data_IF_679951353365
#
_entry.id   IF_679951353365
#
_cell.length_a   1.000
_cell.length_b   1.000
_cell.length_c   1.000
_cell.angle_alpha   90.00
_cell.angle_beta   90.00
_cell.angle_gamma   90.00
#
_symmetry.space_group_name_H-M   'P 1'
#
loop_
_entity.id
_entity.type
_entity.pdbx_description
1 polymer ?
#
# COMPACT_ATOMS: atom_id res chain seq x y z
N UNK A 1 11.49 12.83 -3.88
CA UNK A 1 10.78 11.69 -3.14
C UNK A 1 12.07 11.72 -2.06
N UNK A 2 10.91 11.40 -0.69
CA UNK A 2 12.11 11.18 0.63
C UNK A 2 11.90 9.87 1.06
N UNK A 3 12.63 9.14 0.89
CA UNK A 3 12.83 8.00 1.80
C UNK A 3 13.45 8.25 3.12
N UNK A 4 12.20 7.90 4.30
CA UNK A 4 12.51 8.12 6.03
C UNK A 4 13.51 7.28 6.15
N UNK A 5 14.68 7.43 6.33
CA UNK A 5 15.68 6.02 6.85
C UNK A 5 15.46 5.98 7.77
N UNK A 6 14.96 6.94 9.05
CA UNK A 6 14.69 6.46 10.41
C UNK A 6 13.39 5.66 10.67
N UNK A 7 12.01 5.78 10.09
CA UNK A 7 11.12 5.34 9.58
C UNK A 7 11.02 3.90 9.18
N UNK A 8 12.21 3.65 8.34
CA UNK A 8 12.42 1.86 8.23
C UNK A 8 13.18 1.48 8.97
N UNK A 9 14.13 2.00 9.76
CA UNK A 9 15.15 1.24 10.85
C UNK A 9 14.20 0.88 12.40
N UNK A 10 13.46 2.35 12.65
CA UNK A 10 12.35 2.05 14.05
C UNK A 10 11.17 0.89 13.83
N UNK A 11 10.61 1.24 12.28
CA UNK A 11 9.52 0.18 12.15
C UNK A 11 9.96 -1.52 12.02
N UNK A 12 11.24 -1.78 11.51
CA UNK A 12 11.68 -2.96 11.30
C UNK A 12 12.19 -3.65 12.45
N UNK A 13 12.86 -2.60 13.17
CA UNK A 13 13.24 -3.16 14.53
C UNK A 13 12.12 -3.35 15.59
N UNK A 14 11.19 -2.69 15.81
CA UNK A 14 10.11 -2.87 16.46
C UNK A 14 9.03 -4.12 16.46
N UNK A 15 8.85 -4.21 14.74
CA UNK A 15 8.09 -5.52 14.31
C UNK A 15 9.39 -6.65 14.71
N UNK A 16 10.46 -6.54 14.65
CA UNK A 16 11.72 -8.08 14.47
C UNK A 16 11.79 -7.64 16.50
N UNK A 17 12.07 -7.18 16.52
CA UNK A 17 12.40 -7.27 18.50
C UNK A 17 11.28 -7.98 18.95
N UNK A 18 9.89 -7.38 18.86
CA UNK A 18 8.40 -7.93 18.81
C UNK A 18 8.18 -9.43 18.46
N UNK A 19 8.88 -9.91 17.26
CA UNK A 19 8.79 -11.45 17.07
C UNK A 19 9.60 -12.28 17.41
N UNK A 20 10.75 -11.93 17.70
CA UNK A 20 11.78 -12.66 18.52
C UNK A 20 11.44 -12.84 20.05
N UNK A 21 10.18 -12.24 20.27
CA UNK A 21 10.01 -11.98 21.65
C UNK A 21 9.09 -14.04 21.58
N UNK A 22 7.95 -13.69 20.55
CA UNK A 22 7.58 -14.78 20.65
C UNK A 22 7.58 -16.48 20.27
N UNK A 23 9.57 -16.72 20.33
CA UNK A 23 9.80 -17.85 20.71
C UNK A 23 10.00 -18.48 19.22
N UNK A 24 10.30 -19.80 19.44
CA UNK A 24 10.45 -20.50 17.88
C UNK A 24 9.33 -20.10 16.76
N UNK A 25 9.72 -20.25 15.62
CA UNK A 25 8.69 -19.64 14.50
C UNK A 25 8.30 -20.70 13.29
N UNK A 26 8.82 -22.09 14.12
CA UNK A 26 8.52 -23.20 13.08
C UNK A 26 6.90 -23.64 12.68
N UNK A 27 5.72 -23.16 13.67
CA UNK A 27 4.71 -23.70 13.25
C UNK A 27 4.60 -21.84 12.24
N UNK A 28 5.32 -21.53 12.03
CA UNK A 28 4.98 -20.29 10.78
C UNK A 28 6.32 -20.35 9.76
N UNK A 29 6.56 -21.36 9.34
CA UNK A 29 8.07 -21.64 8.61
C UNK A 29 7.23 -21.82 7.02
N UNK A 30 5.80 -22.36 6.80
CA UNK A 30 5.87 -22.74 5.60
C UNK A 30 4.53 -21.86 5.04
N UNK A 31 4.01 -20.89 5.82
CA UNK A 31 3.22 -20.34 5.16
C UNK A 31 3.25 -19.08 4.54
N UNK A 32 2.97 -19.30 3.11
CA UNK A 32 2.82 -18.54 2.05
C UNK A 32 1.64 -17.26 2.56
N UNK A 33 1.55 -16.26 2.41
CA UNK A 33 0.62 -15.18 2.75
C UNK A 33 -0.55 -15.62 1.76
N UNK A 34 -1.26 -16.51 2.60
CA UNK A 34 -2.93 -17.02 2.12
C UNK A 34 -4.10 -15.96 2.59
N UNK A 35 -4.77 -15.38 1.84
CA UNK A 35 -5.79 -14.53 2.61
C UNK A 35 -6.73 -14.26 3.72
N UNK A 36 -6.57 -15.65 4.26
CA UNK A 36 -7.37 -16.26 5.28
C UNK A 36 -6.46 -15.79 6.72
N UNK A 37 -5.51 -15.98 6.94
CA UNK A 37 -4.62 -15.48 7.77
C UNK A 37 -4.07 -14.04 8.43
N UNK A 38 -4.51 -13.05 8.23
CA UNK A 38 -4.26 -11.68 8.80
C UNK A 38 -4.66 -11.45 9.73
N UNK A 39 -5.46 -12.23 10.56
CA UNK A 39 -5.80 -12.26 11.79
C UNK A 39 -4.78 -12.41 13.47
N UNK A 40 -3.95 -12.78 12.29
CA UNK A 40 -2.62 -14.02 13.32
C UNK A 40 -1.67 -12.54 13.44
N UNK A 41 -1.21 -12.55 14.80
CA UNK A 41 -0.53 -11.66 14.92
C UNK A 41 1.41 -11.68 14.89
N UNK A 42 1.15 -13.17 14.54
CA UNK A 42 2.71 -13.55 14.34
C UNK A 42 3.07 -13.05 13.08
N UNK A 43 2.07 -13.40 11.67
CA UNK A 43 1.71 -13.37 10.64
C UNK A 43 1.81 -11.90 10.48
N UNK A 44 1.37 -11.29 10.91
CA UNK A 44 1.24 -9.57 10.68
C UNK A 44 3.00 -9.10 10.60
N UNK A 45 3.78 -9.28 11.40
CA UNK A 45 4.96 -9.44 12.05
C UNK A 45 5.54 -9.89 10.86
N UNK A 46 5.75 -10.98 10.58
CA UNK A 46 5.99 -11.36 9.57
C UNK A 46 6.06 -10.50 7.84
N UNK A 47 4.86 -10.46 7.57
CA UNK A 47 4.19 -9.68 6.87
C UNK A 47 5.04 -8.47 6.92
N UNK A 48 5.13 -7.33 8.12
CA UNK A 48 5.63 -6.48 7.90
C UNK A 48 7.21 -6.59 7.52
N UNK A 49 7.91 -7.08 8.25
CA UNK A 49 9.38 -7.30 8.02
C UNK A 49 9.44 -7.47 6.42
N UNK A 50 8.84 -8.15 5.99
CA UNK A 50 9.02 -8.48 4.32
C UNK A 50 8.57 -7.45 3.76
N UNK A 51 7.38 -6.99 3.70
CA UNK A 51 6.87 -6.14 2.57
C UNK A 51 6.58 -4.49 3.07
N UNK A 52 6.81 -4.19 4.28
CA UNK A 52 6.12 -2.60 4.89
C UNK A 52 7.64 -2.15 4.39
N UNK A 53 8.21 -2.00 3.97
CA UNK A 53 10.01 -1.27 3.77
C UNK A 53 9.50 -1.05 2.34
N UNK A 54 9.32 -2.17 1.11
CA UNK A 54 9.08 -1.90 0.30
C UNK A 54 8.31 -1.10 -0.24
N UNK A 55 7.01 -1.19 0.49
CA UNK A 55 5.65 -1.23 -0.02
C UNK A 55 5.77 0.73 0.51
N UNK A 56 6.40 1.10 1.87
CA UNK A 56 6.91 2.34 1.90
C UNK A 56 7.63 3.48 1.01
N UNK A 57 8.49 2.21 0.43
CA UNK A 57 10.05 3.05 -0.89
C UNK A 57 8.54 3.35 -2.04
N UNK A 58 7.53 2.67 -2.17
CA UNK A 58 6.67 2.65 -3.68
C UNK A 58 5.99 3.71 -3.41
N UNK A 59 5.19 3.43 -2.17
CA UNK A 59 4.07 4.80 -1.88
C UNK A 59 4.89 6.33 -1.71
N UNK A 60 6.18 6.00 -1.52
CA UNK A 60 6.92 7.63 -1.46
C UNK A 60 7.06 7.90 -3.03
N UNK A 61 7.15 7.29 -4.03
CA UNK A 61 7.41 7.05 -5.32
C UNK A 61 5.79 7.83 -5.74
N UNK A 62 4.64 7.11 -4.95
CA UNK A 62 3.18 7.37 -5.58
C UNK A 62 3.20 8.71 -4.87
N UNK A 63 3.28 9.43 -3.55
CA UNK A 63 2.98 10.37 -3.08
C UNK A 63 4.13 12.03 -3.60
N UNK A 64 4.95 11.74 -4.14
CA UNK A 64 5.86 12.34 -4.37
C UNK A 64 5.22 12.94 -5.89
N UNK A 65 4.80 11.60 -7.13
CA UNK A 65 3.96 11.73 -8.08
C UNK A 65 2.67 12.69 -7.85
N UNK A 66 2.09 12.58 -6.81
CA UNK A 66 0.83 13.12 -6.64
C UNK A 66 1.08 14.66 -5.94
N UNK A 67 2.15 14.93 -5.12
CA UNK A 67 2.31 16.07 -5.06
C UNK A 67 2.29 17.19 -5.78
N UNK A 68 3.25 16.29 -7.53
CA UNK A 68 3.57 17.17 -8.62
C UNK A 68 2.45 17.18 -9.33
N UNK A 69 1.34 16.56 -9.16
CA UNK A 69 0.28 16.99 -9.82
C UNK A 69 -0.91 17.72 -8.97
N UNK A 70 -1.13 17.89 -7.77
CA UNK A 70 -1.68 18.73 -6.52
C UNK A 70 -0.83 20.30 -6.96
N UNK A 71 0.63 20.39 -6.77
CA UNK A 71 0.94 21.33 -6.97
C UNK A 71 0.68 21.83 -8.50
N UNK A 72 1.19 21.32 -9.63
CA UNK A 72 0.12 21.97 -11.07
C UNK A 72 -1.16 22.49 -10.95
N UNK A 73 -2.00 21.93 -9.94
CA UNK A 73 -2.88 22.17 -9.72
C UNK A 73 -3.48 23.14 -8.60
N UNK A 74 -2.53 23.60 -8.09
CA UNK A 74 -2.46 24.68 -7.29
C UNK A 74 -3.79 24.12 -6.10
N UNK A 75 -3.85 22.79 -5.61
CA UNK A 75 -4.36 22.33 -4.33
C UNK A 75 -3.56 22.09 -3.36
N UNK A 76 -4.07 22.52 -2.10
CA UNK A 76 -3.01 23.07 -0.70
C UNK A 76 -3.60 21.83 0.39
N UNK A 77 -4.86 21.53 0.13
CA UNK A 77 -5.56 20.44 1.28
C UNK A 77 -6.46 19.10 -0.13
N UNK A 78 -6.11 18.19 0.91
CA UNK A 78 -7.06 17.57 0.55
C UNK A 78 -7.34 16.45 1.66
N UNK A 79 -8.65 15.01 1.38
CA UNK A 79 -9.08 13.85 1.77
C UNK A 79 -8.64 12.98 0.68
N UNK A 80 -7.71 11.74 1.74
CA UNK A 80 -7.30 10.78 1.04
C UNK A 80 -8.30 9.57 1.27
N UNK A 81 -8.71 8.63 1.15
CA UNK A 81 -9.23 7.32 1.42
C UNK A 81 -8.28 6.41 0.92
N UNK A 82 -7.57 5.58 1.74
CA UNK A 82 -6.94 4.00 1.31
C UNK A 82 -7.78 2.82 1.43
N UNK A 83 -8.50 1.86 0.82
CA UNK A 83 -9.06 1.24 0.88
C UNK A 83 -8.47 -0.31 0.71
N UNK A 84 -8.16 -0.95 2.12
CA UNK A 84 -7.06 -2.17 2.22
C UNK A 84 -5.79 -1.62 2.94
N UNK A 85 -5.88 -0.86 3.29
CA UNK A 85 -4.89 0.10 4.33
C UNK A 85 -3.89 -0.70 5.13
N UNK A 86 -4.32 -1.75 5.78
CA UNK A 86 -3.10 -2.38 6.33
C UNK A 86 -2.58 -1.79 7.41
N UNK A 87 -1.20 -2.23 7.22
CA UNK A 87 -0.33 -1.52 8.31
C UNK A 87 -0.28 -0.10 7.68
N UNK A 88 -1.06 0.67 6.75
CA UNK A 88 -0.61 2.04 5.94
C UNK A 88 0.71 2.31 6.01
N UNK A 89 1.56 1.76 4.75
CA UNK A 89 2.75 2.42 4.82
C UNK A 89 2.91 3.12 3.72
N UNK A 90 1.56 3.50 3.22
CA UNK A 90 1.05 4.55 2.08
C UNK A 90 0.87 5.77 3.37
N UNK A 91 0.30 5.64 4.28
CA UNK A 91 0.27 7.30 5.39
C UNK A 91 1.44 7.76 5.12
N UNK A 92 2.42 6.98 5.92
CA UNK A 92 3.77 6.96 6.20
C UNK A 92 4.80 8.37 5.30
N UNK A 93 4.43 7.27 3.57
CA UNK A 93 4.96 7.92 2.72
C UNK A 93 4.40 8.85 2.43
N UNK A 94 2.99 9.71 2.38
CA UNK A 94 2.41 10.75 2.11
C UNK A 94 2.59 11.57 3.19
N UNK A 95 3.01 11.51 4.43
CA UNK A 95 3.27 12.10 5.39
C UNK A 95 4.79 13.07 5.45
N UNK A 96 5.68 11.70 4.84
CA UNK A 96 7.04 12.33 4.49
C UNK A 96 7.10 12.86 2.84
N UNK A 97 6.56 12.91 2.06
CA UNK A 97 6.41 13.06 0.56
C UNK A 97 5.10 13.90 0.82
N UNK A 98 4.67 14.68 1.23
CA UNK A 98 3.49 15.76 0.89
C UNK A 98 3.31 16.66 1.54
N UNK A 99 4.81 17.28 1.42
CA UNK A 99 5.25 18.75 1.84
C UNK A 99 4.51 19.98 1.27
N UNK A 100 4.12 21.16 1.96
CA UNK A 100 3.33 21.86 1.57
C UNK A 100 1.77 21.44 1.36
N UNK A 101 1.34 20.25 1.21
CA UNK A 101 0.18 19.91 0.54
C UNK A 101 -0.84 19.39 2.64
N UNK A 102 -1.87 19.99 3.11
CA UNK A 102 -2.33 19.50 4.38
C UNK A 102 -3.39 18.50 3.44
N UNK A 103 -3.27 17.34 4.51
CA UNK A 103 -3.97 15.99 4.21
C UNK A 103 -4.91 15.29 5.02
N UNK A 104 -6.11 14.66 5.31
CA UNK A 104 -6.75 13.98 5.90
C UNK A 104 -7.00 12.46 5.75
N UNK A 105 -6.09 11.54 6.21
CA UNK A 105 -5.97 9.99 5.88
C UNK A 105 -7.27 9.13 6.16
N UNK A 106 -7.80 8.41 5.28
CA UNK A 106 -9.39 7.54 6.20
C UNK A 106 -8.66 6.30 5.46
N UNK A 107 -7.93 5.13 6.36
CA UNK A 107 -7.61 3.91 6.08
C UNK A 107 -8.47 3.05 6.53
N UNK A 108 -9.13 2.02 5.47
CA UNK A 108 -10.34 1.32 5.73
C UNK A 108 -9.91 -0.25 5.30
N UNK A 109 -10.06 -1.27 6.11
CA UNK A 109 -9.84 -2.54 6.13
C UNK A 109 -10.38 -3.65 7.11
N UNK A 110 -11.16 -4.78 6.53
CA UNK A 110 -11.97 -5.45 7.11
C UNK A 110 -10.81 -6.22 8.31
N UNK A 111 -9.40 -6.45 8.02
CA UNK A 111 -8.66 -7.54 8.63
C UNK A 111 -8.35 -6.16 10.23
N UNK A 112 -8.28 -6.95 11.15
CA UNK A 112 -7.89 -6.31 12.54
C UNK A 112 -6.22 -6.32 12.59
N UNK A 113 -5.40 -5.42 12.72
CA UNK A 113 -4.23 -5.42 12.46
C UNK A 113 -3.87 -5.23 13.65
N UNK A 114 -3.72 -5.94 14.76
CA UNK A 114 -3.35 -6.03 16.08
C UNK A 114 -1.46 -5.63 16.42
N UNK A 115 -0.84 -5.43 15.32
CA UNK A 115 0.48 -5.41 15.19
C UNK A 115 0.37 -3.68 14.94
N UNK A 116 -0.53 -3.17 14.52
CA UNK A 116 -0.39 -1.36 14.08
C UNK A 116 0.09 -0.82 15.58
N UNK A 117 -0.20 -0.99 16.81
CA UNK A 117 1.10 -0.88 17.57
C UNK A 117 2.26 -1.01 17.61
N UNK A 118 2.92 -1.49 16.76
CA UNK A 118 4.32 -1.75 16.67
C UNK A 118 4.51 -0.17 15.65
N UNK A 119 3.98 0.09 15.08
CA UNK A 119 4.22 1.35 13.88
C UNK A 119 4.11 2.70 14.72
N UNK A 120 5.03 3.49 14.18
CA UNK A 120 5.30 4.99 15.22
C UNK A 120 4.20 5.74 14.99
N UNK A 121 4.15 6.19 16.23
CA UNK A 121 2.35 7.50 16.08
C UNK A 121 1.96 7.63 14.95
N UNK A 122 0.74 8.01 14.33
CA UNK A 122 0.37 8.95 13.62
C UNK A 122 0.15 10.22 14.10
N UNK A 123 -0.37 10.96 13.24
CA UNK A 123 -0.70 12.53 13.72
C UNK A 123 -2.19 12.62 13.76
N UNK A 124 -2.42 13.90 14.38
CA UNK A 124 -4.29 14.08 13.97
C UNK A 124 -4.87 13.87 12.74
N UNK A 125 -3.90 13.94 11.91
CA UNK A 125 -4.90 13.21 10.28
C UNK A 125 -5.03 12.01 10.10
N UNK A 126 -4.98 11.26 11.28
CA UNK A 126 -4.94 9.77 10.94
C UNK A 126 -5.90 9.20 11.13
N UNK A 127 -7.08 8.27 10.36
CA UNK A 127 -8.20 8.04 10.81
C UNK A 127 -8.38 6.36 9.97
N UNK A 128 -8.58 5.56 11.03
CA UNK A 128 -8.48 4.19 10.59
C UNK A 128 -9.76 3.60 10.88
N UNK A 129 -10.51 2.54 10.10
CA UNK A 129 -11.64 2.12 10.62
C UNK A 129 -11.83 0.98 9.72
N UNK A 130 -12.46 0.05 10.77
CA UNK A 130 -12.73 -1.15 10.29
C UNK A 130 -13.86 -1.62 9.90
N UNK A 131 -13.84 -1.46 8.31
CA UNK A 131 -15.35 -1.69 7.48
C UNK A 131 -14.86 -2.03 6.22
N UNK A 132 -15.63 -2.93 5.52
CA UNK A 132 -15.19 -2.86 4.10
C UNK A 132 -15.62 -2.15 3.20
N UNK A 133 -15.19 -2.09 1.89
CA UNK A 133 -15.24 -1.04 1.00
C UNK A 133 -17.12 -1.17 0.43
N UNK A 134 -17.43 -1.68 0.47
CA UNK A 134 -18.68 -1.74 -0.02
C UNK A 134 -19.79 -1.19 1.53
N UNK A 135 -19.41 -0.93 2.27
CA UNK A 135 -20.05 -0.29 3.56
C UNK A 135 -19.80 0.95 3.82
N UNK A 136 -18.94 2.09 2.57
CA UNK A 136 -18.59 3.06 2.61
C UNK A 136 -19.48 3.70 1.64
N UNK A 137 -20.73 4.81 2.61
CA UNK A 137 -21.31 5.43 1.89
C UNK A 137 -20.88 6.44 0.78
N UNK A 138 -21.48 7.05 -0.54
CA UNK A 138 -21.51 7.62 -1.76
C UNK A 138 -21.12 9.37 -0.96
N UNK A 139 -21.80 9.35 0.33
CA UNK A 139 -21.53 10.44 0.98
C UNK A 139 -20.11 10.74 1.35
N UNK A 140 -19.76 9.69 1.94
CA UNK A 140 -18.27 9.52 2.29
C UNK A 140 -17.51 9.43 1.43
N UNK A 141 -17.73 8.93 0.66
CA UNK A 141 -16.79 8.31 -0.56
C UNK A 141 -16.54 10.05 -1.26
N UNK A 142 -17.73 10.66 -1.50
CA UNK A 142 -17.74 12.00 -2.09
C UNK A 142 -17.06 13.03 -1.48
N UNK A 143 -16.16 12.68 -0.12
CA UNK A 143 -15.57 14.04 0.44
C UNK A 143 -14.15 13.84 0.29
N UNK A 144 -13.05 12.77 -0.63
CA UNK A 144 -12.30 12.37 -1.09
C UNK A 144 -11.80 12.69 -2.61
N UNK A 145 -10.24 13.05 -2.25
CA UNK A 145 -10.21 13.90 -3.45
C UNK A 145 -9.19 12.61 -3.92
N UNK A 146 -8.24 11.69 -3.44
CA UNK A 146 -7.27 10.80 -3.64
C UNK A 146 -8.01 9.51 -3.19
N UNK A 147 -8.10 8.61 -3.81
CA UNK A 147 -8.36 7.08 -3.36
C UNK A 147 -7.06 6.31 -4.11
N UNK A 148 -6.48 5.49 -2.89
CA UNK A 148 -5.09 4.75 -2.61
C UNK A 148 -5.86 3.00 -3.44
N UNK A 149 -5.27 2.71 -3.64
CA UNK A 149 -5.75 0.73 -3.60
C UNK A 149 -4.32 0.26 -3.32
N UNK A 150 -3.93 0.21 -2.05
CA UNK A 150 -2.58 -0.77 -1.56
C UNK A 150 -2.48 -2.06 -1.75
N UNK A 151 -2.16 -2.54 -3.43
CA UNK A 151 -2.13 -3.84 -3.44
C UNK A 151 -3.72 -4.79 -3.59
N UNK A 152 -4.61 -4.06 -3.18
CA UNK A 152 -5.69 -4.73 -2.55
C UNK A 152 -6.88 -4.81 -3.69
N UNK A 153 -6.52 -4.37 -4.46
CA UNK A 153 -7.73 -4.42 -5.57
C UNK A 153 -8.34 -5.82 -5.90
N UNK A 154 -7.41 -6.74 -5.82
CA UNK A 154 -7.33 -8.14 -6.13
C UNK A 154 -8.72 -8.68 -5.13
N UNK A 155 -8.19 -8.56 -3.99
CA UNK A 155 -9.19 -8.56 -2.67
C UNK A 155 -10.46 -8.26 -2.45
N UNK A 156 -10.51 -7.24 -3.29
CA UNK A 156 -11.81 -6.22 -3.22
C UNK A 156 -12.74 -7.00 -4.46
N UNK A 157 -11.65 -7.60 -5.95
CA UNK A 157 -12.66 -7.85 -6.76
C UNK A 157 -13.65 -8.93 -6.58
N UNK A 158 -12.95 -10.24 -5.57
CA UNK A 158 -13.27 -10.69 -5.26
C UNK A 158 -14.48 -11.17 -4.67
N UNK A 159 -15.08 -10.14 -3.98
CA UNK A 159 -16.10 -9.45 -2.94
C UNK A 159 -17.38 -8.84 -3.59
N UNK A 160 -17.72 -9.05 -4.95
CA UNK A 160 -18.05 -7.90 -5.84
C UNK A 160 -18.40 -6.22 -5.68
N UNK A 161 -17.70 -6.11 -5.23
CA UNK A 161 -17.65 -4.72 -4.31
C UNK A 161 -16.78 -3.35 -5.18
N UNK A 162 -16.20 -3.75 -5.65
CA UNK A 162 -15.86 -2.94 -7.16
C UNK A 162 -16.86 -2.45 -7.78
N UNK A 163 -17.33 -2.75 -8.24
CA UNK A 163 -19.04 -2.60 -9.16
C UNK A 163 -19.50 -1.09 -8.34
N UNK A 164 -19.67 -1.46 -6.77
CA UNK A 164 -20.59 -1.16 -5.64
C UNK A 164 -19.59 0.01 -5.95
N UNK A 165 -18.07 0.68 -5.34
CA UNK A 165 -17.27 1.39 -5.07
C UNK A 165 -17.65 2.23 -6.31
N UNK A 166 -17.04 1.63 -7.31
CA UNK A 166 -17.15 2.43 -8.42
C UNK A 166 -18.43 3.59 -8.97
N UNK A 167 -19.73 2.94 -8.91
CA UNK A 167 -21.31 3.33 -8.79
C UNK A 167 -21.60 4.49 -7.74
N UNK A 168 -20.37 4.01 -6.60
CA UNK A 168 -20.43 5.64 -5.55
C UNK A 168 -19.79 6.53 -5.48
N UNK A 169 -18.35 6.29 -6.20
CA UNK A 169 -17.18 6.88 -6.50
C UNK A 169 -17.69 7.95 -7.53
N UNK A 170 -18.28 7.83 -8.26
CA UNK A 170 -19.20 8.84 -9.34
C UNK A 170 -20.12 9.79 -9.47
N UNK A 171 -20.74 9.36 -8.33
CA UNK A 171 -21.62 10.62 -7.39
C UNK A 171 -21.14 11.86 -6.52
N UNK A 172 -19.78 11.33 -6.84
CA UNK A 172 -19.26 12.83 -6.18
C UNK A 172 -19.51 13.98 -6.89
N UNK A 173 -19.71 15.31 -6.57
CA UNK A 173 -19.27 16.25 -6.91
C UNK A 173 -18.23 17.31 -6.96
N UNK A 174 -16.87 16.77 -6.75
CA UNK A 174 -15.82 17.04 -6.92
C UNK A 174 -15.48 16.60 -8.55
N UNK A 175 -14.97 17.53 -8.88
CA UNK A 175 -14.17 18.21 -10.70
C UNK A 175 -13.13 17.46 -10.71
N UNK A 176 -12.25 16.71 -9.47
CA UNK A 176 -10.71 16.06 -9.56
C UNK A 176 -11.11 14.78 -9.19
N UNK A 177 -10.02 14.31 -9.24
CA UNK A 177 -10.40 12.79 -8.33
C UNK A 177 -8.58 12.23 -9.16
N UNK A 178 -7.68 11.84 -7.74
CA UNK A 178 -6.63 11.12 -7.88
C UNK A 178 -6.88 9.47 -8.05
N UNK A 179 -6.04 8.75 -8.35
CA UNK A 179 -5.65 7.35 -7.83
C UNK A 179 -4.66 7.04 -7.84
N UNK A 180 -3.69 6.55 -6.92
CA UNK A 180 -3.10 6.17 -6.89
C UNK A 180 -3.12 4.16 -6.22
N UNK A 181 -2.97 3.81 -7.41
CA UNK A 181 -3.10 2.22 -7.55
C UNK A 181 -1.92 1.68 -7.49
N UNK A 182 -1.63 0.76 -7.01
CA UNK A 182 -0.22 -0.42 -6.43
C UNK A 182 -0.67 -1.61 -6.69
N UNK A 183 -0.01 -2.73 -7.07
CA UNK A 183 -0.14 -3.99 -7.57
C UNK A 183 1.16 -4.51 -7.62
N UNK A 184 0.83 -5.91 -7.37
CA UNK A 184 1.69 -7.22 -6.78
C UNK A 184 2.50 -7.80 -8.30
N UNK A 185 3.55 -7.66 -8.78
CA UNK A 185 4.14 -7.71 -10.03
C UNK A 185 5.07 -8.99 -9.42
N UNK A 186 4.53 -10.43 -10.11
CA UNK A 186 4.84 -11.70 -9.39
C UNK A 186 5.42 -12.31 -11.12
N UNK A 187 4.85 -11.80 -12.21
CA UNK A 187 5.45 -12.09 -13.21
C UNK A 187 5.51 -11.14 -14.23
N UNK A 188 6.25 -10.19 -15.32
CA UNK A 188 5.89 -9.75 -16.08
C UNK A 188 4.46 -9.47 -16.96
N UNK A 189 3.75 -9.98 -17.01
CA UNK A 189 2.28 -10.41 -17.79
C UNK A 189 1.49 -10.12 -16.44
N UNK A 190 1.59 -10.79 -15.63
CA UNK A 190 0.14 -10.73 -14.26
C UNK A 190 -0.45 -9.26 -14.05
N UNK A 191 0.77 -8.55 -14.63
CA UNK A 191 -0.08 -6.69 -14.22
C UNK A 191 -1.14 -6.80 -14.66
N UNK A 192 -1.61 -7.41 -15.90
CA UNK A 192 -2.87 -7.16 -17.14
C UNK A 192 -4.26 -7.70 -16.18
N UNK A 193 -4.10 -8.66 -15.21
CA UNK A 193 -5.01 -8.89 -14.32
C UNK A 193 -5.95 -7.53 -13.60
N UNK A 194 -4.84 -7.42 -12.94
CA UNK A 194 -4.96 -5.91 -11.31
C UNK A 194 -5.24 -5.23 -12.22
N UNK A 195 -4.93 -4.46 -13.26
CA UNK A 195 -5.54 -3.55 -14.08
C UNK A 195 -6.89 -3.80 -14.86
N UNK A 196 -6.84 -4.76 -15.29
CA UNK A 196 -8.28 -5.34 -15.53
C UNK A 196 -9.21 -5.14 -14.50
N UNK A 197 -9.17 -5.16 -13.52
CA UNK A 197 -10.19 -4.50 -11.65
C UNK A 197 -10.33 -3.19 -12.13
N UNK A 198 -9.24 -2.51 -12.20
CA UNK A 198 -9.17 -0.93 -11.56
C UNK A 198 -10.61 -0.41 -13.02
N UNK A 199 -10.13 -1.01 -14.27
CA UNK A 199 -11.12 -0.60 -15.46
C UNK A 199 -12.60 -0.24 -15.09
N UNK A 200 -12.78 -1.46 -14.39
CA UNK A 200 -14.24 -1.07 -13.55
C UNK A 200 -14.66 0.49 -13.17
N UNK A 201 -13.54 1.10 -12.38
CA UNK A 201 -13.94 2.04 -12.21
C UNK A 201 -13.40 3.35 -13.24
N UNK A 202 -12.63 3.14 -13.85
CA UNK A 202 -12.06 4.12 -15.16
C UNK A 202 -13.08 4.13 -15.95
N UNK A 203 -14.37 3.10 -16.24
CA UNK A 203 -15.22 2.93 -17.40
C UNK A 203 -16.25 3.70 -16.36
N UNK A 204 -16.92 3.63 -15.37
CA UNK A 204 -17.74 4.49 -14.37
C UNK A 204 -17.67 6.11 -14.30
N UNK A 205 -16.16 6.53 -14.39
CA UNK A 205 -16.00 7.63 -14.37
C UNK A 205 -16.32 7.94 -16.05
N UNK A 206 -15.59 7.91 -17.04
CA UNK A 206 -16.00 8.04 -18.18
C UNK A 206 -17.26 7.92 -18.45
N UNK A 207 -17.90 6.65 -18.28
CA UNK A 207 -19.98 7.30 -18.62
C UNK A 207 -20.51 8.58 -17.77
N UNK A 208 -19.50 9.15 -16.20
CA UNK A 208 -20.19 9.84 -15.91
C UNK A 208 -19.88 10.97 -16.12
N UNK A 209 -18.89 11.70 -17.19
CA UNK A 209 -18.22 13.01 -17.57
C UNK A 209 -16.95 12.90 -17.23
N UNK A 210 -16.65 12.05 -16.51
CA UNK A 210 -15.07 12.27 -16.37
C UNK A 210 -14.41 11.94 -17.63
N UNK A 211 -12.54 12.53 -17.66
CA UNK A 211 -12.27 12.73 -18.68
C UNK A 211 -10.27 11.96 -17.76
N UNK A 212 -9.67 11.54 -18.82
CA UNK A 212 -8.53 11.66 -18.55
C UNK A 212 -7.24 11.52 -19.37
N UNK A 213 -6.28 12.28 -19.55
CA UNK A 213 -4.81 11.72 -20.28
C UNK A 213 -4.27 10.60 -20.22
N UNK A 214 -4.23 9.87 -18.89
CA UNK A 214 -3.25 9.20 -18.19
C UNK A 214 -3.74 7.50 -18.69
N UNK A 215 -3.23 7.25 -19.31
CA UNK A 215 -3.50 5.51 -19.67
C UNK A 215 -3.56 4.64 -17.99
N UNK A 216 -5.09 4.15 -18.25
CA UNK A 216 -5.38 2.98 -17.21
C UNK A 216 -4.86 2.07 -17.52
N UNK A 217 -4.61 1.80 -18.52
CA UNK A 217 -4.39 -0.03 -19.10
C UNK A 217 -2.59 0.33 -18.86
N UNK A 218 -1.56 0.76 -18.45
CA UNK A 218 -0.44 0.99 -18.59
C UNK A 218 -0.02 1.47 -16.70
N UNK A 219 0.86 0.21 -16.17
CA UNK A 219 1.55 0.47 -15.07
C UNK A 219 2.78 0.41 -15.29
N UNK A 220 3.70 0.66 -14.09
CA UNK A 220 5.26 1.48 -14.18
C UNK A 220 5.71 1.25 -12.62
N UNK A 221 7.44 1.13 -12.95
CA UNK A 221 8.25 0.74 -11.71
C UNK A 221 9.55 1.42 -12.12
N UNK A 222 9.75 2.06 -11.21
CA UNK A 222 10.87 2.88 -10.98
C UNK A 222 12.37 1.77 -10.85
N UNK A 223 13.25 2.22 -12.01
CA UNK A 223 14.76 2.03 -12.07
C UNK A 223 14.55 0.55 -13.46
N UNK A 224 15.42 -0.09 -13.55
CA UNK A 224 15.82 -1.55 -14.31
C UNK A 224 15.27 -2.59 -13.23
N UNK A 225 14.30 -3.65 -14.32
CA UNK A 225 13.80 -4.88 -13.50
C UNK A 225 14.76 -5.37 -12.47
N UNK A 226 14.29 -5.89 -11.51
CA UNK A 226 15.00 -6.89 -10.42
C UNK A 226 16.58 -5.69 -9.60
N UNK A 227 16.31 -4.38 -10.22
CA UNK A 227 16.82 -3.83 -9.17
C UNK A 227 17.23 -3.26 -8.03
N UNK A 228 18.32 -3.42 -6.67
CA UNK A 228 17.94 -3.34 -5.29
C UNK A 228 17.62 -1.80 -5.40
N UNK A 229 16.58 -1.68 -4.32
CA UNK A 229 16.07 -0.32 -3.65
C UNK A 229 16.83 0.51 -3.20
N UNK A 230 18.06 -0.20 -2.73
CA UNK A 230 18.74 0.75 -1.97
C UNK A 230 20.09 1.79 -3.11
N UNK A 231 19.84 0.62 -4.32
CA UNK A 231 20.35 1.49 -5.87
C UNK A 231 19.67 2.29 -7.07
N UNK A 232 18.51 2.10 -6.35
CA UNK A 232 17.17 3.33 -6.71
C UNK A 232 17.23 4.62 -6.34
N UNK A 233 17.42 4.24 -4.59
CA UNK A 233 17.79 5.06 -3.53
C UNK A 233 18.29 5.18 -2.79
N UNK A 234 19.80 5.68 -2.32
CA UNK A 234 20.71 5.57 -1.39
C UNK A 234 20.04 5.11 0.44
N UNK A 235 19.07 5.91 0.34
CA UNK A 235 18.49 6.29 1.83
C UNK A 235 17.66 5.14 2.31
N UNK A 236 17.28 4.34 1.02
CA UNK A 236 16.91 2.99 1.60
C UNK A 236 17.86 1.99 1.99
N UNK A 237 17.43 1.56 3.49
CA UNK A 237 18.13 0.57 4.12
C UNK A 237 17.73 0.06 4.96
N UNK A 238 17.75 -0.77 4.95
CA UNK A 238 16.75 -2.54 5.60
C UNK A 238 17.93 -2.83 6.91
N UNK A 239 17.56 -2.82 7.91
CA UNK A 239 18.65 -3.21 9.37
C UNK A 239 19.30 -4.93 8.90
N UNK A 240 20.24 -4.56 8.71
CA UNK A 240 21.18 -5.75 8.54
C UNK A 240 20.80 -6.88 9.91
N UNK A 241 20.85 -6.71 10.55
CA UNK A 241 20.51 -7.39 11.79
C UNK A 241 19.44 -8.32 11.80
N UNK A 242 18.26 -7.44 10.92
CA UNK A 242 16.82 -8.11 10.88
C UNK A 242 16.59 -8.79 9.83
N UNK A 243 17.57 -9.28 8.96
CA UNK A 243 17.79 -9.96 7.52
C UNK A 243 17.26 -11.34 7.51
N UNK A 244 17.87 -12.07 8.66
CA UNK A 244 17.47 -13.19 9.36
C UNK A 244 16.57 -13.51 10.16
N UNK A 245 15.29 -13.79 10.11
CA UNK A 245 14.18 -13.99 10.90
C UNK A 245 13.79 -15.45 11.73
N UNK A 246 15.31 -16.70 11.15
CA UNK A 246 15.43 -17.57 11.83
C UNK A 246 16.42 -18.66 11.67
N UNK A 247 17.53 -18.71 12.22
CA UNK A 247 18.80 -19.83 12.40
C UNK A 247 18.28 -20.77 12.43
N UNK A 248 18.70 -21.71 11.17
CA UNK A 248 18.61 -23.08 11.47
C UNK A 248 19.31 -23.95 13.01
N UNK A 249 18.44 -24.43 13.61
CA UNK A 249 18.56 -24.65 15.48
C UNK A 249 18.46 -26.10 15.46
N UNK A 250 17.70 -26.89 14.54
CA UNK A 250 17.03 -28.52 14.41
C UNK A 250 16.87 -28.89 13.12
N UNK A 251 17.27 -29.73 12.81
CA UNK A 251 17.23 -30.57 11.85
C UNK A 251 15.59 -30.91 11.42
N UNK A 252 14.51 -30.76 12.40
CA UNK A 252 13.05 -30.93 12.16
C UNK A 252 12.42 -29.54 11.77
N UNK A 253 13.57 -28.35 11.67
CA UNK A 253 12.60 -26.85 10.91
C UNK A 253 13.40 -26.65 10.06
N UNK A 254 13.47 -26.61 9.09
CA UNK A 254 13.53 -26.09 7.86
C UNK A 254 13.30 -25.05 7.79
N UNK A 255 14.03 -23.98 8.12
CA UNK A 255 13.69 -22.24 8.02
C UNK A 255 13.48 -21.47 6.87
N UNK A 256 12.32 -21.75 6.86
CA UNK A 256 11.60 -20.81 5.46
C UNK A 256 11.00 -19.55 5.95
N UNK A 257 11.46 -18.87 6.65
CA UNK A 257 10.50 -17.43 7.13
C UNK A 257 10.17 -16.53 6.07
N UNK A 258 9.53 -17.66 4.63
CA UNK A 258 9.53 -16.99 3.15
C UNK A 258 10.86 -15.90 2.85
N UNK A 259 11.93 -16.00 2.99
CA UNK A 259 12.48 -15.50 2.08
C UNK A 259 13.55 -14.58 1.95
N UNK A 260 13.63 -13.74 2.75
CA UNK A 260 14.17 -12.42 2.91
C UNK A 260 13.27 -10.61 2.72
N UNK A 261 13.01 -9.90 3.32
CA UNK A 261 12.45 -8.77 2.72
C UNK A 261 12.55 -8.82 1.18
N UNK A 262 11.62 -7.58 1.15
CA UNK A 262 11.66 -7.15 -0.64
C UNK A 262 13.00 -6.24 -0.37
N UNK A 263 13.75 -6.35 -1.03
CA UNK A 263 15.16 -5.58 -1.76
C UNK A 263 15.14 -5.03 -2.89
N UNK A 264 14.47 -5.74 -3.79
CA UNK A 264 14.56 -5.06 -5.14
C UNK A 264 13.27 -4.74 -5.48
N UNK A 265 13.11 -4.07 -6.45
CA UNK A 265 11.69 -3.41 -7.29
C UNK A 265 10.91 -4.62 -8.03
N UNK A 266 11.27 -5.63 -8.30
CA UNK A 266 10.83 -6.86 -8.95
C UNK A 266 9.37 -6.83 -8.17
N UNK A 267 9.07 -6.73 -7.32
CA UNK A 267 7.49 -6.95 -6.90
C UNK A 267 6.93 -5.23 -6.91
N UNK A 268 7.34 -4.32 -7.38
CA UNK A 268 6.65 -3.11 -7.31
C UNK A 268 5.94 -2.67 -8.62
N UNK A 269 4.77 -2.15 -8.37
CA UNK A 269 4.42 -2.34 -9.95
C UNK A 269 3.36 -0.72 -9.53
N UNK A 270 3.09 0.31 -10.19
CA UNK A 270 1.93 1.39 -10.02
C UNK A 270 1.59 1.79 -11.02
N UNK A 271 0.56 2.61 -10.60
CA UNK A 271 -0.01 3.81 -11.47
C UNK A 271 -0.82 4.90 -10.30
N UNK A 272 -0.61 5.96 -11.63
CA UNK A 272 -0.96 7.19 -11.08
C UNK A 272 -1.68 7.67 -12.16
N UNK A 273 -3.48 8.32 -11.87
CA UNK A 273 -4.42 8.53 -12.82
C UNK A 273 -5.25 9.74 -11.90
N UNK A 274 -5.12 10.51 -12.92
CA UNK A 274 -6.14 12.11 -12.53
C UNK A 274 -7.18 12.33 -13.64
N UNK A 275 -8.18 12.45 -13.11
CA UNK A 275 -9.65 12.39 -13.66
C UNK A 275 -9.93 13.55 -13.74
N UNK A 276 -10.47 14.47 -14.27
CA UNK A 276 -11.17 15.67 -14.03
C UNK A 276 -12.57 15.71 -15.53
N UNK A 277 -13.31 16.75 -14.66
CA UNK A 277 -14.82 17.03 -15.08
C UNK A 277 -15.03 18.65 -15.25
#
# INVERSE_FOLDING_TARGET
MNIDQDFIRTTVLSFHRSLMRNGFLCDHSEFLPLNDNYDDEVYQKIYALKYLPAYYFEYCILANLLLKRLNNNNVTDINIASMGCGLYPDYFALLHNLTGINFNYYGYDVCHWKTRQLLPQGKDNLYLTSRAVNQISSKTLGKFDVFIFPKSLKDIEQSSDIQQLAHDIVKTKKNKLYFLNSYINTSFEQSSTHVGIFKIIHEALINNGFSTIDKHNVTQYMGNAGQGLKALDIHFEYPQECLMLCLEKDDSCKCKITDNPILTNRYLDYQILEYSR
#
